data_IF_370382667334
#
_entry.id   IF_370382667334
#
_cell.length_a   1.000
_cell.length_b   1.000
_cell.length_c   1.000
_cell.angle_alpha   90.00
_cell.angle_beta   90.00
_cell.angle_gamma   90.00
#
_symmetry.space_group_name_H-M   'P 1'
#
loop_
_entity.id
_entity.type
_entity.pdbx_description
1 polymer ?
#
# COMPACT_ATOMS: atom_id res chain seq x y z
N UNK A 1 13.16 -49.45 54.38
CA UNK A 1 14.19 -49.93 55.86
C UNK A 1 15.34 -48.64 55.34
N UNK A 2 15.37 -48.00 56.14
CA UNK A 2 16.87 -46.57 55.59
C UNK A 2 17.74 -47.03 56.49
N UNK A 3 18.93 -47.53 56.09
CA UNK A 3 20.04 -47.76 56.63
C UNK A 3 20.45 -46.31 56.85
N UNK A 4 21.12 -46.14 58.29
CA UNK A 4 21.45 -45.05 58.20
C UNK A 4 23.12 -45.26 58.33
N UNK A 5 24.13 -44.43 57.30
CA UNK A 5 25.40 -44.30 57.70
C UNK A 5 26.20 -43.74 56.51
N UNK A 6 26.10 -42.01 56.79
CA UNK A 6 26.95 -41.24 55.77
C UNK A 6 26.59 -39.84 56.47
N UNK A 7 27.37 -38.82 57.34
CA UNK A 7 27.03 -37.55 57.55
C UNK A 7 27.45 -36.77 56.39
N UNK A 8 26.28 -36.52 54.84
CA UNK A 8 26.65 -35.56 54.46
C UNK A 8 26.29 -34.34 53.75
N UNK A 9 26.64 -33.93 53.45
CA UNK A 9 25.84 -31.94 53.26
C UNK A 9 24.95 -31.85 53.16
N UNK A 10 24.13 -31.09 53.08
CA UNK A 10 22.51 -31.27 53.02
C UNK A 10 22.82 -30.24 51.10
N UNK A 11 22.52 -30.13 50.55
CA UNK A 11 22.19 -29.10 49.45
C UNK A 11 21.99 -28.05 49.41
N UNK A 12 20.82 -27.81 50.35
CA UNK A 12 19.84 -26.59 50.66
C UNK A 12 20.52 -25.83 51.43
N UNK A 13 21.29 -26.32 53.02
CA UNK A 13 21.24 -26.14 54.27
C UNK A 13 22.96 -25.85 54.19
N UNK A 14 23.76 -26.69 53.64
CA UNK A 14 25.23 -26.47 53.27
C UNK A 14 25.68 -27.06 54.99
N UNK A 15 24.48 -27.75 55.92
CA UNK A 15 25.33 -28.50 57.06
C UNK A 15 24.97 -30.09 57.12
N UNK A 16 26.58 -30.61 57.49
CA UNK A 16 26.51 -32.06 57.65
C UNK A 16 25.52 -32.74 58.95
N UNK A 17 24.72 -33.63 57.48
CA UNK A 17 23.41 -34.01 58.63
C UNK A 17 23.11 -35.09 58.34
N UNK A 18 22.43 -36.16 59.15
CA UNK A 18 21.66 -37.34 58.18
C UNK A 18 21.04 -36.85 57.10
N UNK A 19 21.08 -37.17 55.78
CA UNK A 19 20.85 -36.65 54.53
C UNK A 19 20.48 -37.78 53.38
N UNK A 20 19.32 -37.71 52.86
CA UNK A 20 18.70 -38.89 51.73
C UNK A 20 19.01 -38.24 50.43
N UNK A 21 18.95 -39.42 49.60
CA UNK A 21 19.04 -39.10 48.39
C UNK A 21 17.86 -39.05 47.35
N UNK A 22 17.71 -38.19 46.93
CA UNK A 22 16.62 -37.98 45.66
C UNK A 22 17.02 -38.70 44.33
N UNK A 23 16.06 -39.68 43.81
CA UNK A 23 16.49 -40.18 43.04
C UNK A 23 16.42 -39.57 41.63
N UNK A 24 15.85 -38.25 41.51
CA UNK A 24 15.58 -37.48 40.21
C UNK A 24 16.81 -36.50 40.07
N UNK A 25 17.17 -35.71 40.77
CA UNK A 25 17.96 -34.73 41.03
C UNK A 25 19.51 -35.10 41.52
N UNK A 26 19.90 -36.28 42.28
CA UNK A 26 21.08 -36.67 42.22
C UNK A 26 21.37 -36.27 43.51
N UNK A 27 20.50 -35.23 44.16
CA UNK A 27 21.42 -34.17 45.50
C UNK A 27 21.04 -34.77 46.73
N UNK A 28 21.68 -34.49 47.89
CA UNK A 28 21.33 -35.25 49.11
C UNK A 28 20.64 -33.96 50.04
N UNK A 29 19.35 -34.27 50.45
CA UNK A 29 18.56 -33.33 51.72
C UNK A 29 18.40 -34.01 52.69
N UNK A 30 18.89 -32.97 53.80
CA UNK A 30 18.83 -33.36 55.60
C UNK A 30 16.93 -33.78 55.65
N UNK A 31 16.23 -34.60 56.39
CA UNK A 31 14.80 -35.06 56.31
C UNK A 31 14.17 -33.44 56.65
N UNK A 32 14.11 -32.41 56.80
CA UNK A 32 13.22 -31.42 56.62
C UNK A 32 13.33 -30.73 55.07
N UNK A 33 14.56 -30.76 54.48
CA UNK A 33 14.20 -30.05 52.98
C UNK A 33 13.49 -31.05 52.10
N UNK A 34 14.13 -32.44 52.42
CA UNK A 34 13.78 -33.37 51.47
C UNK A 34 12.42 -33.55 51.27
N UNK A 35 11.50 -33.11 52.41
CA UNK A 35 9.80 -32.75 52.38
C UNK A 35 9.24 -31.48 51.85
N UNK A 36 10.03 -30.51 52.00
CA UNK A 36 9.79 -29.28 51.13
C UNK A 36 10.20 -29.70 49.58
N UNK A 37 10.84 -30.45 49.31
CA UNK A 37 11.18 -30.65 48.00
C UNK A 37 10.34 -31.40 47.25
N UNK A 38 9.82 -32.64 47.98
CA UNK A 38 8.68 -33.25 47.39
C UNK A 38 7.74 -32.94 47.39
N UNK A 39 7.10 -31.78 47.93
CA UNK A 39 6.00 -30.96 48.33
C UNK A 39 6.39 -29.92 46.79
N UNK A 40 7.43 -29.55 46.77
CA UNK A 40 7.46 -28.86 45.33
C UNK A 40 7.04 -29.99 44.12
N UNK A 41 7.65 -30.74 44.13
CA UNK A 41 7.00 -32.01 43.02
C UNK A 41 6.10 -32.54 42.71
N UNK A 42 5.28 -32.63 44.37
CA UNK A 42 4.01 -32.57 44.47
C UNK A 42 2.86 -32.05 43.51
N UNK A 43 3.52 -30.37 43.96
CA UNK A 43 2.94 -28.71 43.46
C UNK A 43 2.76 -29.29 41.83
N UNK A 44 4.26 -29.15 41.40
CA UNK A 44 4.34 -29.23 39.92
C UNK A 44 3.44 -30.40 38.95
N UNK A 45 3.70 -31.73 39.91
CA UNK A 45 2.34 -32.63 39.63
C UNK A 45 1.09 -32.25 39.13
N UNK A 46 0.85 -31.50 39.98
CA UNK A 46 -1.05 -31.09 39.85
C UNK A 46 -1.02 -29.90 39.21
N UNK A 47 0.10 -28.85 39.00
CA UNK A 47 -0.15 -28.25 37.97
C UNK A 47 0.25 -28.70 36.20
N UNK A 48 1.02 -29.22 36.35
CA UNK A 48 0.71 -30.59 34.76
C UNK A 48 -0.61 -31.50 34.50
N UNK A 49 -1.16 -32.05 35.72
CA UNK A 49 -2.51 -32.59 35.82
C UNK A 49 -3.43 -31.66 35.33
N UNK A 50 -3.43 -30.01 36.00
CA UNK A 50 -4.43 -29.23 35.98
C UNK A 50 -4.42 -28.73 34.02
N UNK A 51 -3.29 -28.38 33.82
CA UNK A 51 -2.98 -28.50 32.26
C UNK A 51 -3.23 -28.85 31.24
N UNK A 52 -3.27 -30.23 31.85
CA UNK A 52 -3.87 -31.42 31.22
C UNK A 52 -5.55 -31.60 30.92
N UNK A 53 -5.73 -31.17 31.82
CA UNK A 53 -7.28 -31.56 32.05
C UNK A 53 -8.03 -30.57 31.17
N UNK A 54 -7.59 -28.95 31.34
CA UNK A 54 -8.10 -27.84 30.29
C UNK A 54 -7.65 -27.75 28.96
N UNK A 55 -6.39 -28.53 28.63
CA UNK A 55 -6.36 -28.83 27.36
C UNK A 55 -7.08 -30.03 26.85
N UNK A 56 -7.62 -31.18 27.84
CA UNK A 56 -8.06 -32.12 26.88
C UNK A 56 -9.83 -31.12 27.30
N UNK A 57 -10.50 -30.71 27.90
CA UNK A 57 -11.78 -29.63 27.72
C UNK A 57 -11.80 -28.59 26.81
N UNK A 58 -10.72 -28.28 26.33
CA UNK A 58 -10.30 -27.49 25.02
C UNK A 58 -10.95 -28.23 24.02
N UNK A 59 -9.63 -29.32 24.06
CA UNK A 59 -9.84 -30.40 22.42
C UNK A 59 -11.34 -30.65 22.70
N UNK A 60 -12.51 -31.38 23.68
CA UNK A 60 -13.67 -31.45 23.62
C UNK A 60 -14.44 -30.29 23.28
N UNK A 61 -14.49 -28.72 23.46
CA UNK A 61 -14.93 -27.69 23.07
C UNK A 61 -14.90 -27.68 22.08
N UNK A 62 -13.89 -27.57 21.29
CA UNK A 62 -13.58 -27.67 19.84
C UNK A 62 -13.97 -28.84 19.01
N UNK A 63 -13.95 -30.01 19.41
CA UNK A 63 -15.05 -30.98 18.38
C UNK A 63 -16.25 -30.67 18.81
N UNK A 64 -16.81 -30.07 19.32
CA UNK A 64 -18.50 -29.63 19.82
C UNK A 64 -18.58 -28.92 18.97
N UNK A 65 -17.97 -27.83 18.98
CA UNK A 65 -17.91 -25.90 18.01
C UNK A 65 -16.78 -25.84 17.63
N UNK A 66 -16.69 -26.29 16.48
CA UNK A 66 -15.88 -25.82 15.28
C UNK A 66 -15.20 -24.69 15.05
N UNK A 67 -15.99 -23.44 15.48
CA UNK A 67 -15.78 -22.05 15.42
C UNK A 67 -15.39 -21.90 16.90
N UNK A 68 -14.81 -22.38 17.62
CA UNK A 68 -14.53 -22.04 19.57
C UNK A 68 -12.65 -22.03 19.04
N UNK A 69 -12.17 -22.67 17.61
CA UNK A 69 -10.92 -22.60 17.30
C UNK A 69 -10.36 -21.42 17.36
N UNK A 70 -8.86 -21.28 18.10
CA UNK A 70 -8.10 -19.99 18.19
C UNK A 70 -7.64 -19.44 16.74
N UNK A 71 -7.81 -19.88 15.72
CA UNK A 71 -7.67 -19.64 14.39
C UNK A 71 -8.46 -19.25 14.10
N UNK A 72 -10.39 -19.57 14.36
CA UNK A 72 -10.78 -19.35 13.73
C UNK A 72 -11.15 -18.17 14.48
N UNK A 73 -11.58 -17.65 15.57
CA UNK A 73 -11.53 -16.38 16.35
C UNK A 73 -10.45 -15.39 15.70
N UNK A 74 -9.40 -15.62 15.44
CA UNK A 74 -8.57 -14.76 14.57
C UNK A 74 -9.07 -14.32 13.43
N UNK A 75 -9.40 -15.04 12.21
CA UNK A 75 -10.16 -14.95 11.15
C UNK A 75 -11.42 -14.07 11.69
N UNK A 76 -12.10 -14.22 13.01
CA UNK A 76 -13.15 -13.34 12.99
C UNK A 76 -12.60 -12.03 13.46
N UNK A 77 -11.96 -11.95 14.03
CA UNK A 77 -11.48 -10.46 14.64
C UNK A 77 -10.86 -9.95 13.65
N UNK A 78 -10.14 -10.17 12.52
CA UNK A 78 -9.25 -9.68 11.02
C UNK A 78 -10.78 -9.39 10.64
N UNK A 79 -12.02 -10.30 9.98
CA UNK A 79 -13.23 -9.41 9.76
C UNK A 79 -13.77 -8.67 10.30
N UNK A 80 -14.09 -8.51 11.72
CA UNK A 80 -14.48 -7.23 12.29
C UNK A 80 -13.54 -6.02 12.08
N UNK A 81 -12.12 -6.28 12.39
CA UNK A 81 -10.92 -4.74 12.19
C UNK A 81 -11.65 -4.26 10.83
N UNK A 82 -11.24 -5.52 9.86
CA UNK A 82 -11.55 -4.70 8.45
C UNK A 82 -12.44 -4.23 7.91
N UNK A 83 -13.75 -4.61 8.50
CA UNK A 83 -15.32 -3.83 8.54
C UNK A 83 -15.09 -2.57 8.99
N UNK A 84 -14.67 -2.09 10.00
CA UNK A 84 -14.25 -1.72 11.22
C UNK A 84 -13.77 -0.45 10.19
N UNK A 85 -12.41 -0.71 10.01
CA UNK A 85 -11.71 -0.07 8.88
C UNK A 85 -12.47 0.91 7.98
N UNK A 86 -13.41 -0.12 7.01
CA UNK A 86 -14.04 0.21 5.89
C UNK A 86 -15.18 1.38 6.19
N UNK A 87 -15.82 0.94 7.65
CA UNK A 87 -16.89 2.10 8.04
C UNK A 87 -16.18 3.27 8.15
N UNK A 88 -15.43 3.19 9.15
CA UNK A 88 -14.06 4.65 9.22
C UNK A 88 -13.77 5.71 8.16
N UNK A 89 -12.93 4.96 7.25
CA UNK A 89 -12.95 5.56 6.09
C UNK A 89 -13.86 6.45 5.33
N UNK A 90 -15.20 5.33 5.03
CA UNK A 90 -16.27 5.88 4.70
C UNK A 90 -17.31 7.08 5.14
N UNK A 91 -17.21 7.07 6.64
CA UNK A 91 -17.35 8.01 7.64
C UNK A 91 -16.54 9.51 7.21
N UNK A 92 -16.02 9.28 7.43
CA UNK A 92 -14.43 10.22 7.11
C UNK A 92 -15.01 10.89 5.53
N UNK A 93 -15.05 9.96 4.11
CA UNK A 93 -15.15 10.67 2.90
C UNK A 93 -16.72 11.33 3.01
N UNK A 94 -17.68 10.71 3.93
CA UNK A 94 -19.03 11.22 3.84
C UNK A 94 -18.68 12.88 4.95
N UNK A 95 -18.68 13.07 5.66
CA UNK A 95 -18.22 14.27 6.20
C UNK A 95 -17.10 15.38 5.36
N UNK A 96 -16.01 14.83 4.58
CA UNK A 96 -15.07 15.54 3.77
C UNK A 96 -16.39 16.10 2.59
N UNK A 97 -17.11 15.65 2.18
CA UNK A 97 -18.16 15.62 1.53
C UNK A 97 -19.27 16.39 1.76
N UNK A 98 -20.15 16.58 3.05
CA UNK A 98 -20.35 17.39 3.61
C UNK A 98 -20.04 18.97 4.38
N UNK A 99 -18.71 18.82 4.56
CA UNK A 99 -18.55 19.75 4.88
C UNK A 99 -18.10 20.79 3.27
N UNK A 100 -17.84 20.36 2.51
CA UNK A 100 -17.65 21.00 1.10
C UNK A 100 -19.07 21.58 0.49
N UNK A 101 -20.18 20.60 0.51
CA UNK A 101 -21.13 21.01 0.08
C UNK A 101 -22.14 21.86 1.36
N UNK A 102 -21.77 22.43 2.50
CA UNK A 102 -21.74 22.98 3.25
C UNK A 102 -21.13 24.39 2.81
N UNK A 103 -19.63 24.72 2.05
CA UNK A 103 -18.97 25.04 1.91
C UNK A 103 -19.32 26.41 0.62
N UNK A 104 -20.20 25.30 0.00
CA UNK A 104 -20.47 25.83 -2.04
C UNK A 104 -22.06 26.10 -1.62
N UNK A 105 -22.83 25.77 -0.37
CA UNK A 105 -24.20 26.00 -0.31
C UNK A 105 -24.03 27.86 0.54
N UNK A 106 -23.12 28.24 0.95
CA UNK A 106 -22.74 29.35 1.84
C UNK A 106 -22.16 30.43 0.67
N UNK A 107 -21.33 29.95 -0.23
CA UNK A 107 -20.87 30.70 -1.61
C UNK A 107 -21.76 31.07 -2.40
N UNK A 108 -22.44 30.01 -2.42
CA UNK A 108 -24.17 30.06 -3.50
C UNK A 108 -25.08 31.05 -3.00
N UNK A 109 -25.46 31.12 -1.78
CA UNK A 109 -26.32 32.10 -1.14
C UNK A 109 -25.64 33.64 -1.15
N UNK A 110 -24.15 33.20 -1.35
CA UNK A 110 -23.61 34.67 -1.41
C UNK A 110 -24.26 35.31 -2.56
N UNK A 111 -23.76 34.60 -3.89
CA UNK A 111 -23.92 34.57 -5.09
C UNK A 111 -25.49 35.38 -5.21
N UNK A 112 -26.44 34.50 -4.60
CA UNK A 112 -27.88 34.99 -5.10
C UNK A 112 -28.00 36.30 -4.14
N UNK A 113 -27.21 36.33 -3.02
CA UNK A 113 -27.51 37.87 -2.56
C UNK A 113 -27.71 38.71 -3.25
N UNK A 114 -26.49 38.69 -3.75
CA UNK A 114 -25.66 39.49 -4.75
C UNK A 114 -26.18 39.86 -6.34
N UNK A 115 -27.10 38.83 -6.60
CA UNK A 115 -27.89 39.07 -7.45
C UNK A 115 -29.47 39.38 -7.29
N UNK A 116 -29.88 39.31 -6.37
CA UNK A 116 -30.61 39.56 -5.98
C UNK A 116 -30.80 41.05 -4.95
N UNK A 117 -29.75 41.83 -5.14
CA UNK A 117 -29.38 42.82 -4.78
C UNK A 117 -29.10 44.26 -5.95
N UNK A 118 -28.77 43.30 -7.42
CA UNK A 118 -28.83 43.93 -8.78
C UNK A 118 -30.02 43.95 -9.02
N UNK A 119 -30.95 43.28 -8.71
CA UNK A 119 -32.31 43.15 -9.15
C UNK A 119 -32.93 44.20 -8.21
N UNK A 120 -32.76 44.29 -6.86
CA UNK A 120 -33.52 45.31 -6.98
C UNK A 120 -33.10 46.97 -7.22
N UNK A 121 -31.67 47.08 -7.20
CA UNK A 121 -31.21 48.49 -8.00
C UNK A 121 -31.56 48.82 -9.14
N UNK A 122 -31.50 47.25 -10.23
CA UNK A 122 -31.80 47.48 -11.62
C UNK A 122 -33.84 48.18 -11.76
N UNK A 123 -34.45 47.43 -10.85
CA UNK A 123 -35.80 47.88 -10.48
C UNK A 123 -35.97 49.58 -10.05
N UNK A 124 -34.98 50.01 -8.60
CA UNK A 124 -35.01 51.48 -8.64
C UNK A 124 -34.73 52.57 -9.60
N UNK A 125 -33.68 51.92 -10.34
CA UNK A 125 -33.33 52.98 -11.78
C UNK A 125 -34.37 53.13 -12.74
N UNK A 126 -35.14 51.85 -12.67
CA UNK A 126 -36.12 52.18 -14.25
C UNK A 126 -35.68 51.42 -15.52
N UNK A 127 -34.62 52.02 -15.66
CA UNK A 127 -33.75 51.70 -17.29
C UNK A 127 -33.29 50.37 -17.36
N UNK A 128 -33.91 49.45 -17.64
CA UNK A 128 -33.85 48.11 -17.84
C UNK A 128 -34.19 47.94 -19.15
N UNK A 129 -33.48 47.26 -20.38
CA UNK A 129 -34.15 46.96 -21.57
C UNK A 129 -33.59 45.23 -21.75
N UNK A 130 -34.30 44.59 -22.99
CA UNK A 130 -34.25 43.73 -22.98
C UNK A 130 -32.68 42.53 -22.95
N UNK A 131 -31.71 43.27 -23.24
CA UNK A 131 -30.50 42.70 -22.91
C UNK A 131 -30.12 42.65 -21.35
N UNK A 132 -30.81 43.04 -20.52
CA UNK A 132 -30.08 43.34 -19.23
C UNK A 132 -31.30 41.94 -18.53
N UNK A 133 -32.24 42.11 -19.01
CA UNK A 133 -33.44 40.85 -18.80
C UNK A 133 -33.13 39.26 -18.85
N UNK A 134 -32.15 39.11 -20.11
CA UNK A 134 -31.71 38.31 -21.05
C UNK A 134 -30.18 38.04 -20.17
N UNK A 135 -29.35 39.11 -20.02
CA UNK A 135 -28.33 38.63 -18.99
C UNK A 135 -28.56 38.05 -17.76
N UNK A 136 -29.42 38.96 -16.82
CA UNK A 136 -29.75 38.40 -15.75
C UNK A 136 -30.31 36.61 -15.47
N UNK A 137 -31.48 36.24 -16.66
CA UNK A 137 -31.32 34.95 -16.73
C UNK A 137 -30.77 34.16 -17.08
N UNK A 138 -29.98 34.38 -18.03
CA UNK A 138 -28.81 33.35 -18.44
C UNK A 138 -27.56 33.30 -17.04
N UNK A 139 -27.65 34.32 -16.19
CA UNK A 139 -26.94 34.17 -14.85
C UNK A 139 -27.98 33.39 -14.10
N UNK A 140 -28.84 33.28 -14.11
CA UNK A 140 -29.81 32.72 -13.32
C UNK A 140 -29.68 31.28 -13.36
N UNK A 141 -29.55 31.02 -14.65
CA UNK A 141 -29.58 29.69 -15.51
C UNK A 141 -28.52 28.77 -15.40
N UNK A 142 -27.21 29.80 -15.04
CA UNK A 142 -25.98 29.64 -14.85
C UNK A 142 -25.87 29.11 -13.20
N UNK A 143 -26.24 29.87 -11.99
CA UNK A 143 -26.35 29.49 -11.06
C UNK A 143 -27.34 28.21 -10.64
N UNK A 144 -28.05 27.73 -11.29
CA UNK A 144 -29.16 27.04 -11.27
C UNK A 144 -28.09 25.03 -11.45
N UNK A 145 -27.61 25.66 -12.95
CA UNK A 145 -26.80 24.66 -13.49
C UNK A 145 -25.61 24.04 -12.78
N UNK A 146 -25.23 24.99 -12.05
CA UNK A 146 -24.26 24.73 -10.63
C UNK A 146 -24.30 24.35 -9.82
N UNK A 147 -25.78 24.65 -8.98
CA UNK A 147 -25.70 24.15 -7.98
C UNK A 147 -26.36 22.41 -7.96
N UNK A 148 -27.49 21.68 -9.19
CA UNK A 148 -27.55 20.63 -9.43
C UNK A 148 -26.28 19.76 -10.11
N UNK A 149 -25.37 20.51 -10.30
CA UNK A 149 -24.61 19.16 -10.41
C UNK A 149 -23.02 19.86 -10.03
N UNK A 150 -22.81 20.14 -9.33
CA UNK A 150 -21.26 20.88 -8.98
C UNK A 150 -20.33 19.92 -9.24
N UNK A 151 -19.51 21.20 -9.95
CA UNK A 151 -17.95 20.01 -10.95
C UNK A 151 -16.82 20.06 -10.04
N UNK A 152 -17.35 20.64 -9.02
CA UNK A 152 -15.64 20.29 -7.55
C UNK A 152 -16.16 18.74 -7.04
N UNK A 153 -17.31 17.84 -7.23
CA UNK A 153 -17.44 17.23 -6.27
C UNK A 153 -17.41 15.89 -7.73
N UNK A 154 -16.23 15.18 -7.39
CA UNK A 154 -16.40 13.54 -8.42
C UNK A 154 -15.83 12.32 -7.70
N UNK A 155 -17.00 11.70 -7.89
CA UNK A 155 -16.73 10.31 -6.79
C UNK A 155 -16.03 9.50 -8.19
N UNK A 156 -15.03 8.60 -7.57
CA UNK A 156 -14.49 7.63 -8.11
C UNK A 156 -14.36 6.63 -8.00
N UNK A 157 -15.15 5.07 -8.64
CA UNK A 157 -14.70 3.93 -7.88
C UNK A 157 -13.63 3.25 -8.39
N UNK A 158 -12.80 3.06 -7.31
CA UNK A 158 -11.51 2.03 -7.90
C UNK A 158 -11.61 0.57 -7.74
N UNK A 159 -11.40 -0.30 -8.87
CA UNK A 159 -11.21 -1.85 -8.70
C UNK A 159 -10.61 -2.26 -7.65
N UNK A 160 -10.78 -3.05 -6.28
CA UNK A 160 -9.92 -4.14 -6.01
C UNK A 160 -10.71 -4.86 -5.71
N UNK A 161 -9.70 -6.18 -5.88
CA UNK A 161 -10.64 -7.67 -6.24
C UNK A 161 -10.83 -7.91 -4.73
N UNK A 162 -10.88 -7.41 -3.62
CA UNK A 162 -11.53 -7.48 -3.02
C UNK A 162 -12.77 -6.50 -2.40
N UNK A 163 -12.33 -5.15 -2.40
CA UNK A 163 -13.02 -3.86 -1.59
C UNK A 163 -13.34 -2.89 -2.94
N UNK A 164 -14.55 -2.76 -3.42
CA UNK A 164 -14.99 -1.17 -3.92
C UNK A 164 -14.62 -0.21 -3.49
N UNK A 165 -13.23 0.32 -3.88
CA UNK A 165 -13.39 1.83 -2.85
C UNK A 165 -13.43 3.15 -3.90
N UNK A 166 -14.70 3.49 -2.73
CA UNK A 166 -14.89 4.61 -3.88
C UNK A 166 -14.19 6.11 -3.30
N UNK A 167 -13.54 6.62 -3.66
CA UNK A 167 -13.04 7.92 -3.99
C UNK A 167 -13.79 9.21 -4.26
N UNK A 168 -13.50 10.12 -3.29
CA UNK A 168 -14.37 11.18 -3.47
C UNK A 168 -13.47 12.22 -3.58
N UNK A 169 -12.96 12.92 -5.07
CA UNK A 169 -12.01 14.19 -4.74
C UNK A 169 -13.14 15.28 -4.47
N UNK A 170 -13.06 16.48 -3.88
CA UNK A 170 -13.13 17.44 -4.00
C UNK A 170 -12.10 18.75 -4.23
N UNK A 171 -12.24 19.37 -4.98
CA UNK A 171 -11.61 20.55 -5.52
C UNK A 171 -11.98 21.76 -4.93
N UNK A 172 -10.61 22.30 -4.19
CA UNK A 172 -11.11 23.71 -3.68
C UNK A 172 -11.26 24.35 -4.80
N UNK A 173 -11.75 25.83 -4.72
CA UNK A 173 -12.36 26.74 -5.31
C UNK A 173 -11.37 27.53 -6.55
N UNK A 174 -10.17 27.54 -5.27
CA UNK A 174 -9.04 27.61 -6.33
C UNK A 174 -8.23 26.74 -7.40
N UNK A 175 -8.96 25.32 -7.32
CA UNK A 175 -8.45 24.55 -8.42
C UNK A 175 -9.52 24.34 -9.53
N UNK A 176 -10.47 25.24 -9.83
CA UNK A 176 -11.64 25.14 -10.57
C UNK A 176 -10.81 26.24 -11.61
N UNK A 177 -10.42 26.92 -11.11
CA UNK A 177 -9.37 28.13 -12.30
C UNK A 177 -8.50 27.28 -13.27
N UNK A 178 -8.62 26.28 -12.38
CA UNK A 178 -7.13 25.61 -13.01
C UNK A 178 -7.50 24.34 -13.83
N UNK A 179 -8.91 23.60 -14.24
CA UNK A 179 -9.01 23.06 -14.73
C UNK A 179 -9.89 23.26 -15.88
N UNK A 180 -9.43 24.08 -16.79
CA UNK A 180 -8.94 23.83 -18.14
C UNK A 180 -7.35 23.92 -18.15
N UNK A 181 -6.86 22.88 -17.33
CA UNK A 181 -5.32 22.48 -17.49
C UNK A 181 -4.90 21.52 -19.15
N UNK A 182 -5.52 22.92 -20.24
CA UNK A 182 -4.44 22.83 -20.89
C UNK A 182 -2.74 22.63 -20.38
N UNK A 183 -1.93 21.49 -21.13
CA UNK A 183 -0.59 21.69 -20.82
C UNK A 183 0.36 22.88 -20.35
N UNK A 184 0.03 23.05 -18.91
CA UNK A 184 0.86 24.16 -17.64
C UNK A 184 2.60 23.81 -18.59
N UNK A 185 2.92 25.47 -19.16
CA UNK A 185 4.02 24.87 -19.67
C UNK A 185 5.24 25.17 -18.85
N UNK A 186 5.68 24.29 -18.05
CA UNK A 186 6.17 24.40 -16.87
C UNK A 186 6.57 22.74 -16.52
N UNK A 187 7.58 22.55 -17.01
CA UNK A 187 7.89 20.72 -16.49
C UNK A 187 9.57 21.41 -15.11
N UNK A 188 8.85 20.27 -14.58
CA UNK A 188 10.17 20.28 -13.44
C UNK A 188 11.16 18.88 -13.31
N UNK A 189 11.99 18.85 -12.92
CA UNK A 189 12.49 17.43 -13.09
C UNK A 189 12.74 16.67 -12.17
N UNK A 190 12.14 15.28 -12.01
CA UNK A 190 11.57 14.56 -10.77
C UNK A 190 12.60 13.53 -10.46
N UNK A 191 13.15 13.61 -11.60
CA UNK A 191 14.63 11.90 -11.95
C UNK A 191 15.91 12.75 -12.34
N UNK A 192 16.78 12.20 -11.53
CA UNK A 192 17.96 12.41 -12.26
C UNK A 192 18.34 14.12 -12.23
N UNK A 193 18.97 14.78 -13.12
CA UNK A 193 19.30 16.21 -12.82
C UNK A 193 20.58 16.56 -12.51
N UNK A 194 21.25 15.43 -12.12
CA UNK A 194 22.61 16.34 -11.44
C UNK A 194 23.99 15.14 -12.78
N UNK A 195 23.31 15.75 -13.89
CA UNK A 195 24.42 15.55 -15.21
C UNK A 195 24.45 14.47 -15.55
N UNK A 196 25.28 13.77 -16.53
CA UNK A 196 25.01 13.00 -17.58
C UNK A 196 26.24 11.79 -16.59
N UNK A 197 25.94 10.93 -16.26
CA UNK A 197 26.64 9.74 -15.51
C UNK A 197 26.32 8.16 -15.34
N UNK A 198 26.96 7.30 -14.26
CA UNK A 198 26.37 6.30 -14.18
C UNK A 198 25.90 6.05 -12.39
N UNK A 199 26.31 6.89 -11.64
CA UNK A 199 25.58 7.29 -10.49
C UNK A 199 23.34 7.24 -10.36
N UNK A 200 23.37 7.04 -9.62
CA UNK A 200 21.68 6.30 -8.95
C UNK A 200 21.19 7.29 -9.37
N UNK A 201 21.65 8.93 -9.55
CA UNK A 201 20.93 9.95 -9.33
C UNK A 201 21.16 10.32 -10.79
N UNK A 202 22.11 10.10 -11.23
CA UNK A 202 22.19 10.32 -12.51
C UNK A 202 21.96 9.42 -14.01
N UNK A 203 21.69 10.28 -14.97
CA UNK A 203 21.15 9.33 -16.06
C UNK A 203 22.32 9.36 -17.81
N UNK A 204 22.10 8.60 -18.53
CA UNK A 204 22.92 8.62 -20.00
C UNK A 204 22.03 8.40 -20.94
N UNK A 205 21.21 9.46 -21.58
CA UNK A 205 20.56 9.29 -23.14
C UNK A 205 18.99 8.41 -22.47
N UNK A 206 18.22 8.65 -20.86
CA UNK A 206 17.06 7.90 -20.96
C UNK A 206 15.89 8.66 -21.77
N UNK A 207 15.21 7.11 -22.51
CA UNK A 207 14.69 6.94 -23.22
C UNK A 207 13.49 6.51 -23.19
N UNK A 208 12.74 5.72 -22.27
CA UNK A 208 12.08 5.17 -22.06
C UNK A 208 10.77 5.07 -20.34
N UNK A 209 10.04 5.91 -20.64
CA UNK A 209 9.80 6.28 -18.90
C UNK A 209 7.90 5.65 -19.01
N UNK A 210 8.07 4.93 -17.80
CA UNK A 210 6.61 4.27 -17.11
C UNK A 210 6.35 4.97 -15.66
N UNK A 211 5.23 5.24 -15.31
CA UNK A 211 4.74 5.42 -14.16
C UNK A 211 3.90 5.01 -13.18
N UNK A 212 4.08 3.98 -12.65
CA UNK A 212 2.76 3.28 -11.37
C UNK A 212 1.92 3.50 -10.44
N UNK A 213 0.81 3.20 -10.16
CA UNK A 213 -0.21 3.57 -9.70
C UNK A 213 0.46 4.36 -8.30
N UNK A 214 1.61 3.75 -7.88
CA UNK A 214 1.79 4.28 -6.81
C UNK A 214 3.11 5.82 -7.05
N UNK A 215 3.03 6.33 -8.31
CA UNK A 215 3.95 7.13 -8.57
C UNK A 215 5.17 7.14 -8.74
N UNK A 216 5.67 5.70 -8.79
CA UNK A 216 7.37 5.05 -8.83
C UNK A 216 7.46 5.54 -10.22
N UNK A 217 8.29 6.19 -10.86
CA UNK A 217 8.70 6.42 -12.26
C UNK A 217 9.69 5.09 -12.47
N UNK A 218 9.54 4.72 -13.68
CA UNK A 218 10.68 4.02 -14.27
C UNK A 218 11.49 4.13 -15.73
N UNK A 219 12.83 3.77 -15.50
CA UNK A 219 13.06 4.84 -16.91
C UNK A 219 14.11 4.38 -17.12
N UNK A 220 14.05 3.70 -18.73
CA UNK A 220 15.25 3.17 -19.49
C UNK A 220 16.16 3.89 -20.00
N UNK A 221 17.53 3.40 -18.78
CA UNK A 221 18.90 4.81 -19.11
C UNK A 221 19.61 3.47 -19.94
N UNK A 222 19.21 4.01 -21.17
CA UNK A 222 19.67 3.54 -22.29
C UNK A 222 21.35 3.29 -22.63
N UNK A 223 21.97 4.26 -22.58
CA UNK A 223 23.11 4.54 -22.60
C UNK A 223 24.24 3.76 -21.33
N UNK A 224 23.44 3.77 -20.30
CA UNK A 224 23.99 2.47 -19.33
C UNK A 224 23.36 1.31 -19.17
N UNK A 225 23.00 1.18 -19.80
CA UNK A 225 22.35 -0.48 -20.25
C UNK A 225 21.46 -0.84 -18.90
N UNK A 226 20.70 0.03 -18.55
CA UNK A 226 19.30 -0.18 -17.59
C UNK A 226 18.23 0.08 -17.11
N UNK A 227 17.49 -0.29 -16.45
CA UNK A 227 16.16 -0.06 -15.80
C UNK A 227 16.59 0.92 -14.36
N UNK A 228 15.66 2.02 -14.17
CA UNK A 228 16.00 2.54 -13.05
C UNK A 228 14.42 3.09 -12.79
N UNK A 229 14.03 2.28 -11.41
CA UNK A 229 12.85 2.78 -10.70
C UNK A 229 13.23 3.51 -9.69
N UNK A 230 12.60 4.84 -9.86
CA UNK A 230 12.56 6.29 -9.05
C UNK A 230 10.94 6.17 -8.11
N UNK A 231 11.46 6.46 -6.70
CA UNK A 231 9.73 6.56 -6.10
C UNK A 231 9.74 8.35 -5.59
N UNK A 232 8.32 8.51 -5.65
CA UNK A 232 8.53 10.08 -5.45
C UNK A 232 9.07 10.38 -4.21
N UNK A 233 9.54 11.58 -4.24
CA UNK A 233 10.21 11.97 -2.75
C UNK A 233 11.79 11.36 -2.70
N UNK A 234 12.36 10.68 -3.90
CA UNK A 234 14.08 9.88 -3.41
C UNK A 234 14.52 10.77 -4.45
N UNK A 235 16.01 10.85 -3.80
CA UNK A 235 17.51 11.62 -4.09
C UNK A 235 17.76 10.88 -5.18
N UNK A 236 17.77 9.14 -5.75
CA UNK A 236 18.61 8.40 -6.29
C UNK A 236 17.37 7.35 -6.42
N UNK A 237 17.44 7.00 -7.93
CA UNK A 237 16.87 5.84 -8.42
C UNK A 237 17.77 4.35 -7.62
N UNK A 238 16.92 3.07 -8.08
CA UNK A 238 16.88 1.56 -7.68
C UNK A 238 16.95 1.15 -9.05
N UNK A 239 18.29 0.12 -9.25
CA UNK A 239 18.41 -0.50 -10.52
C UNK A 239 17.63 -1.64 -10.22
N UNK A 240 16.20 -2.04 -11.32
CA UNK A 240 15.34 -3.19 -11.09
C UNK A 240 15.57 -4.09 -12.36
N UNK A 241 16.12 -3.43 -13.28
CA UNK A 241 17.03 -4.42 -14.56
C UNK A 241 18.23 -4.25 -15.02
N UNK A 242 19.56 -4.90 -15.49
CA UNK A 242 20.51 -4.93 -16.08
C UNK A 242 21.53 -4.50 -15.31
N UNK A 243 21.95 -4.90 -13.89
CA UNK A 243 22.31 -4.46 -12.75
C UNK A 243 23.99 -4.76 -13.38
N UNK A 244 24.26 -6.18 -14.30
CA UNK A 244 25.06 -6.18 -14.77
C UNK A 244 25.69 -5.98 -15.89
N UNK A 245 25.28 -4.85 -16.22
CA UNK A 245 25.83 -3.77 -17.21
C UNK A 245 25.60 -4.03 -18.52
N UNK A 246 26.56 -3.74 -19.87
CA UNK A 246 26.00 -4.84 -20.56
C UNK A 246 26.23 -5.92 -21.89
N UNK A 247 25.10 -6.13 -22.09
CA UNK A 247 25.33 -8.10 -22.45
C UNK A 247 24.32 -8.62 -22.63
N UNK A 248 24.08 -9.61 -22.71
CA UNK A 248 23.05 -10.46 -23.10
C UNK A 248 22.71 -11.74 -22.88
N UNK A 249 23.03 -11.77 -21.23
CA UNK A 249 22.45 -12.45 -20.34
C UNK A 249 21.18 -12.79 -19.73
N UNK A 250 21.16 -13.23 -18.83
CA UNK A 250 19.20 -12.67 -18.32
C UNK A 250 19.20 -11.49 -17.04
N UNK A 251 20.30 -11.03 -16.72
CA UNK A 251 20.66 -9.98 -16.23
C UNK A 251 21.31 -8.64 -16.73
N UNK A 252 21.66 -8.65 -18.00
CA UNK A 252 22.05 -7.78 -18.74
C UNK A 252 21.26 -7.26 -19.53
N UNK A 253 21.33 -5.73 -20.16
CA UNK A 253 20.82 -5.38 -20.81
C UNK A 253 21.85 -5.04 -22.17
N UNK A 254 21.01 -4.39 -23.23
CA UNK A 254 21.79 -3.82 -24.20
C UNK A 254 21.10 -2.88 -24.79
N UNK A 255 20.99 -1.22 -24.62
CA UNK A 255 20.60 -0.09 -25.30
C UNK A 255 19.05 -0.63 -24.90
N UNK A 256 18.63 -0.65 -23.62
CA UNK A 256 17.14 -0.48 -23.52
C UNK A 256 16.64 0.43 -23.84
N UNK A 257 15.29 0.82 -24.45
CA UNK A 257 14.80 1.75 -25.33
C UNK A 257 13.25 2.21 -24.26
N UNK A 258 12.64 0.64 -23.99
CA UNK A 258 11.11 1.11 -23.22
C UNK A 258 10.55 0.15 -22.55
N UNK A 259 10.54 0.66 -21.58
CA UNK A 259 9.17 -0.18 -20.32
C UNK A 259 7.87 0.39 -20.76
N UNK A 260 7.34 -0.90 -20.61
CA UNK A 260 5.62 -0.68 -19.74
C UNK A 260 5.45 -1.95 -19.08
N UNK A 261 4.04 -1.61 -18.30
CA UNK A 261 3.35 -2.14 -17.17
C UNK A 261 2.76 -3.40 -18.06
N UNK A 262 2.59 -4.56 -17.68
CA UNK A 262 1.65 -5.87 -17.80
C UNK A 262 0.95 -5.93 -16.86
N UNK A 263 -0.08 -5.49 -16.19
CA UNK A 263 -1.54 -5.86 -15.74
C UNK A 263 -1.83 -6.55 -15.08
N UNK A 264 -2.00 -7.87 -16.83
CA UNK A 264 -2.79 -9.49 -16.05
C UNK A 264 -1.71 -10.03 -15.66
N UNK A 265 -0.40 -9.67 -15.96
CA UNK A 265 0.74 -10.44 -15.60
C UNK A 265 1.59 -9.98 -14.48
N UNK A 266 0.63 -8.88 -13.86
CA UNK A 266 2.00 -8.25 -13.18
C UNK A 266 3.56 -8.18 -13.25
N UNK A 267 3.62 -7.23 -14.35
CA UNK A 267 4.96 -7.71 -14.28
C UNK A 267 5.92 -6.48 -15.46
N UNK A 268 6.89 -6.48 -15.39
CA UNK A 268 7.48 -4.82 -16.16
C UNK A 268 7.90 -5.72 -17.75
N UNK A 269 7.35 -5.18 -18.87
CA UNK A 269 7.75 -5.47 -20.04
C UNK A 269 8.98 -4.48 -20.63
N UNK A 270 9.84 -5.02 -20.95
CA UNK A 270 11.20 -4.24 -21.17
C UNK A 270 11.70 -4.57 -23.12
N UNK A 271 11.96 -3.04 -23.56
CA UNK A 271 12.33 -3.48 -24.88
C UNK A 271 13.66 -3.02 -24.54
N UNK A 272 14.77 -4.42 -25.47
CA UNK A 272 15.94 -4.45 -25.24
C UNK A 272 16.69 -4.79 -26.59
N UNK A 273 17.06 -3.40 -27.16
CA UNK A 273 17.19 -3.31 -28.65
C UNK A 273 17.96 -3.69 -28.91
N UNK A 274 19.25 -3.77 -28.78
CA UNK A 274 20.92 -3.97 -28.56
C UNK A 274 21.05 -5.57 -28.61
N UNK A 275 20.03 -6.24 -28.02
CA UNK A 275 19.98 -7.84 -28.24
C UNK A 275 18.46 -7.96 -28.96
N UNK A 276 18.04 -6.80 -29.64
CA UNK A 276 17.01 -7.89 -30.65
C UNK A 276 15.79 -8.48 -29.75
N UNK A 277 15.54 -8.19 -27.99
CA UNK A 277 14.49 -8.95 -28.25
C UNK A 277 13.53 -8.33 -26.97
N UNK A 278 12.08 -9.04 -26.76
CA UNK A 278 11.51 -7.83 -25.70
C UNK A 278 11.60 -9.33 -24.25
N UNK A 279 11.70 -8.35 -23.09
CA UNK A 279 11.75 -8.92 -21.88
C UNK A 279 10.78 -8.87 -20.76
N UNK A 280 10.15 -9.97 -20.26
CA UNK A 280 9.46 -9.46 -19.25
C UNK A 280 10.06 -9.86 -17.50
N UNK A 281 9.64 -8.84 -16.47
CA UNK A 281 10.32 -8.68 -15.67
C UNK A 281 9.11 -9.20 -14.46
N UNK A 282 9.23 -10.10 -13.64
CA UNK A 282 7.89 -10.62 -12.64
C UNK A 282 8.69 -10.29 -11.63
N UNK A 283 9.76 -10.01 -10.85
CA UNK A 283 9.77 -9.31 -9.94
C UNK A 283 10.88 -8.39 -9.67
N UNK A 284 11.04 -6.95 -9.11
CA UNK A 284 11.79 -6.02 -9.16
C UNK A 284 13.40 -6.08 -8.36
N UNK A 285 13.52 -7.49 -8.33
CA UNK A 285 14.48 -8.13 -7.82
C UNK A 285 15.20 -9.38 -8.38
N UNK A 286 15.05 -9.02 -10.01
CA UNK A 286 15.89 -9.37 -11.09
C UNK A 286 16.06 -11.43 -11.20
N UNK A 287 15.14 -12.31 -10.13
CA UNK A 287 15.69 -13.59 -10.32
C UNK A 287 14.66 -14.05 -11.45
N UNK A 288 13.47 -13.64 -11.66
CA UNK A 288 12.63 -13.89 -13.23
C UNK A 288 12.61 -13.42 -14.33
N UNK A 289 13.11 -13.20 -15.27
CA UNK A 289 13.13 -13.03 -16.34
C UNK A 289 12.83 -13.79 -17.57
N UNK A 290 12.09 -13.74 -18.38
CA UNK A 290 11.90 -14.36 -19.22
C UNK A 290 11.59 -13.53 -20.83
N UNK A 291 12.73 -13.79 -21.62
CA UNK A 291 12.26 -13.79 -23.23
C UNK A 291 10.97 -13.80 -23.65
N UNK A 292 10.19 -12.75 -23.71
CA UNK A 292 8.78 -13.17 -24.46
C UNK A 292 8.86 -12.86 -25.84
N UNK A 293 9.70 -11.88 -26.38
CA UNK A 293 10.07 -11.43 -27.89
C UNK A 293 11.32 -12.06 -27.96
N UNK A 294 11.88 -12.65 -29.19
CA UNK A 294 12.94 -12.77 -29.97
C UNK A 294 13.56 -12.34 -31.19
N UNK A 295 14.37 -12.36 -31.68
CA UNK A 295 14.74 -11.28 -33.45
C UNK A 295 13.98 -10.33 -33.75
N UNK A 296 13.76 -9.37 -32.71
CA UNK A 296 13.02 -8.17 -32.99
C UNK A 296 13.67 -7.06 -32.42
N UNK A 297 14.17 -5.95 -33.31
CA UNK A 297 15.13 -4.73 -32.84
C UNK A 297 13.82 -3.48 -32.22
N UNK A 298 13.28 -4.06 -30.84
CA UNK A 298 11.61 -3.13 -30.56
C UNK A 298 12.54 -2.17 -30.21
N UNK A 299 11.85 -0.97 -30.53
CA UNK A 299 12.10 -0.10 -30.37
C UNK A 299 11.21 0.97 -29.44
N UNK A 300 9.59 1.00 -29.53
CA UNK A 300 8.61 0.87 -28.59
C UNK A 300 7.99 0.04 -28.21
N UNK A 301 7.01 -0.41 -27.25
CA UNK A 301 5.89 -0.91 -26.54
C UNK A 301 5.11 0.04 -26.02
N UNK A 302 3.80 -1.18 -25.98
CA UNK A 302 2.44 -0.35 -26.12
C UNK A 302 1.60 -1.63 -25.37
N UNK A 303 0.87 -1.57 -24.80
CA UNK A 303 -0.61 -2.49 -24.70
C UNK A 303 -1.91 -1.79 -24.33
N UNK A 304 -2.53 -2.18 -25.10
CA UNK A 304 -3.81 -1.82 -25.24
C UNK A 304 -5.11 -2.53 -24.08
N UNK A 305 -6.19 -1.96 -24.02
CA UNK A 305 -7.12 -2.20 -22.67
C UNK A 305 -7.63 -3.20 -22.60
N UNK A 306 -7.43 -4.47 -23.98
CA UNK A 306 -7.70 -5.58 -24.00
C UNK A 306 -6.76 -6.61 -23.68
N UNK A 307 -5.10 -5.99 -23.38
CA UNK A 307 -4.22 -6.98 -23.17
C UNK A 307 -3.24 -7.58 -24.15
N UNK A 308 -3.80 -6.97 -25.43
CA UNK A 308 -2.52 -6.74 -26.60
C UNK A 308 -0.99 -6.00 -26.44
N UNK A 309 -0.74 -6.68 -26.63
CA UNK A 309 1.27 -6.13 -26.82
C UNK A 309 1.57 -5.72 -28.19
N UNK A 310 1.67 -4.31 -28.55
CA UNK A 310 2.36 -4.10 -30.06
C UNK A 310 3.91 -3.85 -29.59
N UNK A 311 4.64 -4.19 -30.35
CA UNK A 311 6.24 -4.06 -30.54
C UNK A 311 6.81 -3.12 -32.01
N UNK A 312 7.07 -2.05 -31.51
CA UNK A 312 7.49 -1.63 -33.42
C UNK A 312 8.80 -1.82 -33.42
N UNK A 313 8.70 -2.49 -34.98
CA UNK A 313 9.92 -3.06 -35.33
C UNK A 313 10.64 -1.71 -35.90
N UNK A 314 12.26 -2.02 -36.53
CA UNK A 314 12.69 -0.59 -36.80
C UNK A 314 13.34 -1.06 -38.76
#
# INVERSE_FOLDING_TARGET
>A
MATSKNRVQCFVCNKEKNTYNCKGCSNEFCFPHLKEHRQRIETQLEEIINDHDQFQQTIIQQKQNPDISPLIEQINQWEKNSIHQIQQTAEECREKVMKSTQKNNNDMEKKFIELSQKLKEIREENEFNEIDLNHLQLKLTQVTEEFLQPSNISIRQDLHKFIKKTSINILSFEQIQTKKKKFQQFAITVAGGNGLGYQLNQFYNPNGIFIDNDKSIYIADLSNNRIVKWKSNSNQGQIIAGRNGQGNQNNQLRFPTDIIFDKENNSLVISDLGNSRVIRCFDQNQTNQQIIISNIPCWGLAIDKNGFMYASDV
#
